data_IF_524127595913
#
_entry.id   IF_524127595913
#
_cell.length_a   1.000
_cell.length_b   1.000
_cell.length_c   1.000
_cell.angle_alpha   90.00
_cell.angle_beta   90.00
_cell.angle_gamma   90.00
#
_symmetry.space_group_name_H-M   'P 1'
#
loop_
_entity.id
_entity.type
_entity.pdbx_description
1 polymer ?
#
# COMPACT_ATOMS: atom_id res chain seq x y z
N UNK A 1 -1.07 -6.44 -3.79
CA UNK A 1 -0.17 -5.87 -3.32
C UNK A 1 -0.60 -4.61 -2.27
N UNK A 2 -1.55 -4.40 -2.26
CA UNK A 2 -2.38 -3.30 -1.41
C UNK A 2 -2.02 -3.72 -0.07
N UNK A 3 -2.53 -5.21 0.03
CA UNK A 3 -2.50 -5.82 1.85
C UNK A 3 -0.75 -5.70 2.42
N UNK A 4 0.22 -6.22 1.20
CA UNK A 4 1.51 -6.15 1.31
C UNK A 4 2.24 -5.04 1.54
N UNK A 5 1.58 -3.96 0.92
CA UNK A 5 2.22 -2.47 1.85
C UNK A 5 1.72 -1.78 3.19
N UNK A 6 0.53 -2.18 3.01
CA UNK A 6 0.23 -2.03 4.41
C UNK A 6 1.00 -2.63 5.77
N UNK A 7 1.32 -4.25 4.98
CA UNK A 7 1.91 -4.72 6.16
C UNK A 7 2.96 -4.91 6.24
N UNK A 8 4.08 -4.43 5.26
CA UNK A 8 5.15 -3.86 5.00
C UNK A 8 5.32 -2.75 6.02
N UNK A 9 4.99 -1.46 5.72
CA UNK A 9 4.96 -0.34 6.86
C UNK A 9 4.16 -0.77 7.68
N UNK A 10 3.22 -1.09 8.53
CA UNK A 10 3.02 -1.77 9.62
C UNK A 10 4.61 -2.33 10.47
N UNK A 11 5.09 -2.85 9.72
CA UNK A 11 6.61 -3.51 10.55
C UNK A 11 7.38 -2.86 10.50
N UNK A 12 7.82 -1.93 9.21
CA UNK A 12 8.59 -0.70 9.57
C UNK A 12 8.52 0.28 10.39
N UNK A 13 6.98 0.75 10.39
CA UNK A 13 6.99 1.94 11.35
C UNK A 13 6.38 1.79 12.55
N UNK A 14 6.21 0.77 12.92
CA UNK A 14 5.54 0.02 14.08
C UNK A 14 4.02 0.62 14.34
N UNK A 15 4.12 0.40 12.97
CA UNK A 15 1.70 0.58 12.92
C UNK A 15 1.10 0.09 13.19
N UNK A 16 -0.53 -0.21 13.18
CA UNK A 16 -1.00 -1.09 13.06
C UNK A 16 -2.26 -0.80 12.51
N UNK A 17 -2.04 -0.33 11.08
CA UNK A 17 -2.90 -0.46 10.54
C UNK A 17 -3.71 -1.68 9.64
N UNK A 18 -5.00 -1.83 9.76
CA UNK A 18 -5.98 -2.76 8.96
C UNK A 18 -6.42 -2.51 7.13
N UNK A 19 -5.65 -3.15 6.52
CA UNK A 19 -5.66 -3.03 4.99
C UNK A 19 -7.02 -3.33 5.14
N UNK A 20 -8.20 -2.37 4.17
CA UNK A 20 -9.21 -2.58 3.83
C UNK A 20 -9.31 -2.93 2.48
N UNK A 21 -8.97 -2.25 1.09
CA UNK A 21 -8.89 -2.17 0.12
C UNK A 21 -8.12 -1.61 -0.73
N UNK A 22 -7.70 -1.69 -1.93
CA UNK A 22 -7.59 -1.02 -2.65
C UNK A 22 -8.20 -0.09 -3.26
N UNK A 23 -8.29 1.54 -3.69
CA UNK A 23 -9.27 2.21 -3.95
C UNK A 23 -8.96 2.37 -5.51
N UNK A 24 -7.46 2.56 -5.95
CA UNK A 24 -7.07 3.10 -7.33
C UNK A 24 -5.88 2.45 -7.11
N UNK A 25 -5.28 2.60 -8.86
CA UNK A 25 -3.94 1.67 -9.08
C UNK A 25 -3.58 1.62 -10.49
N UNK A 26 -1.81 2.40 -10.19
CA UNK A 26 -1.58 2.46 -11.87
C UNK A 26 -0.49 2.14 -11.88
N UNK A 27 0.03 1.73 -13.04
CA UNK A 27 1.34 1.48 -13.17
C UNK A 27 2.17 1.54 -13.87
N UNK A 28 3.52 1.43 -13.66
CA UNK A 28 4.26 2.28 -14.71
C UNK A 28 5.76 1.13 -15.40
N UNK A 29 6.01 1.03 -16.26
CA UNK A 29 6.93 -0.01 -16.36
C UNK A 29 8.33 0.92 -16.81
N UNK A 30 9.45 0.38 -15.90
CA UNK A 30 10.73 1.43 -15.73
C UNK A 30 11.97 -0.06 -15.82
N UNK A 31 13.20 -0.11 -15.04
CA UNK A 31 13.97 -1.15 -15.03
C UNK A 31 12.96 -2.19 -14.45
N UNK A 32 11.81 -2.77 -14.44
CA UNK A 32 10.89 -3.10 -13.41
C UNK A 32 9.87 -2.40 -13.45
N UNK A 33 8.49 -3.28 -12.49
CA UNK A 33 7.44 -2.64 -12.41
C UNK A 33 7.19 -1.55 -11.20
N UNK A 34 6.98 -0.42 -11.32
CA UNK A 34 6.43 0.78 -10.37
C UNK A 34 4.86 0.46 -9.91
N UNK A 35 4.38 0.14 -8.66
CA UNK A 35 3.07 0.25 -9.31
C UNK A 35 2.75 1.46 -7.86
N UNK A 36 1.62 2.60 -8.30
CA UNK A 36 1.32 3.50 -7.33
C UNK A 36 -0.36 3.39 -7.15
N UNK A 37 -0.42 3.03 -5.57
CA UNK A 37 -1.86 2.52 -5.28
C UNK A 37 -2.39 3.29 -4.32
N UNK A 38 -3.88 3.82 -4.16
CA UNK A 38 -4.57 4.53 -3.04
C UNK A 38 -4.94 3.04 -2.67
N UNK A 39 -4.51 3.08 -1.28
CA UNK A 39 -5.24 2.14 -0.31
C UNK A 39 -6.05 2.59 0.53
N UNK A 40 -7.28 2.03 1.24
CA UNK A 40 -8.01 1.67 2.18
C UNK A 40 -7.16 1.43 3.38
N UNK A 41 -7.10 1.87 4.72
CA UNK A 41 -6.41 1.17 5.81
C UNK A 41 -7.48 1.67 6.77
N UNK A 42 -7.58 0.83 8.30
CA UNK A 42 -8.18 1.42 9.10
C UNK A 42 -7.35 1.65 10.07
N UNK A 43 -7.69 3.07 11.07
CA UNK A 43 -6.17 3.30 11.98
C UNK A 43 -7.30 3.53 13.47
N UNK A 44 -7.46 2.10 13.89
CA UNK A 44 -7.94 2.19 15.17
C UNK A 44 -9.66 2.28 14.30
N UNK A 45 -10.48 3.15 14.95
CA UNK A 45 -11.46 3.31 14.21
C UNK A 45 -12.10 4.20 13.11
N UNK A 46 -10.97 4.97 12.52
CA UNK A 46 -11.00 5.82 11.34
C UNK A 46 -10.80 5.15 10.12
N UNK A 47 -11.23 4.46 8.95
CA UNK A 47 -10.63 4.44 7.73
C UNK A 47 -10.18 5.63 6.79
N UNK A 48 -8.64 5.78 6.56
CA UNK A 48 -8.15 6.41 5.84
C UNK A 48 -7.53 5.82 4.25
N UNK A 49 -7.62 7.04 3.65
CA UNK A 49 -6.73 6.17 2.27
C UNK A 49 -5.41 6.86 2.44
N UNK A 50 -4.51 5.92 1.93
CA UNK A 50 -2.79 6.02 1.74
C UNK A 50 -2.65 5.91 0.42
N UNK A 51 -1.66 6.47 0.00
CA UNK A 51 -0.29 6.65 -0.98
C UNK A 51 0.53 5.35 -1.11
N UNK A 52 0.69 4.27 -1.69
CA UNK A 52 1.50 3.43 -1.64
C UNK A 52 2.45 3.24 -2.61
N UNK A 53 4.04 3.13 -2.83
CA UNK A 53 4.16 3.01 -3.71
C UNK A 53 5.24 1.66 -3.58
N UNK A 54 4.68 0.74 -4.55
CA UNK A 54 5.53 -0.76 -4.28
C UNK A 54 6.36 -1.43 -5.90
N UNK A 55 7.40 -1.21 -5.64
CA UNK A 55 8.55 -1.65 -7.15
C UNK A 55 8.83 -3.25 -7.03
N UNK A 56 8.09 -4.05 -7.80
CA UNK A 56 8.78 -5.13 -8.61
C UNK A 56 10.26 -5.11 -9.36
N UNK A 57 10.93 -5.87 -9.01
CA UNK A 57 12.09 -6.04 -9.74
C UNK A 57 12.10 -7.54 -9.78
N UNK A 58 12.02 -7.56 -11.45
CA UNK A 58 12.91 -8.97 -12.17
C UNK A 58 14.04 -10.00 -11.30
#
# INVERSE_FOLDING_TARGET
MGQFAVSEYNQRSKASLIFESVVEGESQVVEGINYRLLVAAKDKEATNNYEAIVLERD
#
